data_IF_323589976508
#
_entry.id   IF_323589976508
#
_cell.length_a   1.000
_cell.length_b   1.000
_cell.length_c   1.000
_cell.angle_alpha   90.00
_cell.angle_beta   90.00
_cell.angle_gamma   90.00
#
_symmetry.space_group_name_H-M   'P 1'
#
loop_
_entity.id
_entity.type
_entity.pdbx_description
1 polymer ?
#
# COMPACT_ATOMS: atom_id res chain seq x y z
N UNK A 1 -12.66 2.17 -9.34
CA UNK A 1 -11.76 2.87 -11.05
C UNK A 1 -10.42 2.90 -10.76
N UNK A 2 -10.25 3.28 -9.06
CA UNK A 2 -8.80 3.29 -8.80
C UNK A 2 -7.87 1.59 -9.08
N UNK A 3 -8.46 0.86 -8.41
CA UNK A 3 -8.27 -0.34 -8.34
C UNK A 3 -7.52 -0.68 -10.00
N UNK A 4 -8.69 -0.37 -10.77
CA UNK A 4 -8.21 -0.57 -12.15
C UNK A 4 -7.29 -0.36 -13.32
N UNK A 5 -7.58 1.42 -12.73
CA UNK A 5 -6.49 1.83 -13.64
C UNK A 5 -4.88 2.44 -12.83
N UNK A 6 -4.74 1.45 -11.40
CA UNK A 6 -3.06 1.80 -11.55
C UNK A 6 -2.58 0.43 -11.25
N UNK A 7 -3.57 -0.49 -11.42
CA UNK A 7 -3.23 -2.04 -12.20
C UNK A 7 -2.98 -2.17 -13.14
N UNK A 8 -3.96 -1.57 -14.21
CA UNK A 8 -3.04 -1.40 -15.60
C UNK A 8 -1.85 -0.62 -15.89
N UNK A 9 -1.74 0.58 -15.19
CA UNK A 9 -0.44 1.27 -14.60
C UNK A 9 0.83 0.15 -14.66
N UNK A 10 0.23 -0.42 -13.50
CA UNK A 10 1.43 -1.18 -12.94
C UNK A 10 2.38 -2.55 -14.20
N UNK A 11 0.83 -3.26 -14.55
CA UNK A 11 1.03 -3.75 -15.70
C UNK A 11 2.12 -3.44 -16.88
N UNK A 12 1.62 -1.97 -17.63
CA UNK A 12 2.25 -1.52 -18.41
C UNK A 12 3.78 -1.40 -17.79
N UNK A 13 3.91 -1.44 -16.77
CA UNK A 13 5.34 -0.35 -16.40
C UNK A 13 6.13 -1.42 -16.08
N UNK A 14 5.64 -3.01 -15.78
CA UNK A 14 6.15 -3.96 -15.43
C UNK A 14 5.91 -5.55 -16.49
N UNK A 15 5.61 -4.82 -17.43
CA UNK A 15 5.12 -6.10 -18.58
C UNK A 15 6.27 -7.02 -18.83
N UNK A 16 7.47 -6.28 -19.09
CA UNK A 16 8.81 -7.68 -19.34
C UNK A 16 8.90 -8.73 -17.96
N UNK A 17 8.23 -8.25 -16.71
CA UNK A 17 8.92 -8.92 -15.95
C UNK A 17 7.09 -10.19 -15.65
N UNK A 18 6.54 -9.61 -16.05
CA UNK A 18 5.15 -10.49 -16.09
C UNK A 18 4.99 -11.65 -16.55
N UNK A 19 4.60 -12.78 -16.00
CA UNK A 19 4.25 -14.16 -16.20
C UNK A 19 2.43 -14.33 -17.28
N UNK A 20 2.40 -14.97 -17.85
CA UNK A 20 1.04 -15.69 -17.96
C UNK A 20 0.26 -16.05 -17.29
N UNK A 21 0.28 -15.73 -15.82
CA UNK A 21 -1.06 -15.88 -14.73
C UNK A 21 -1.49 -14.72 -13.84
N UNK A 22 -2.41 -15.28 -13.22
CA UNK A 22 -3.48 -14.41 -12.34
C UNK A 22 -2.57 -13.61 -11.34
N UNK A 23 -2.32 -12.48 -10.90
CA UNK A 23 -1.91 -11.63 -10.22
C UNK A 23 -2.49 -11.01 -8.71
N UNK A 24 -2.08 -11.34 -7.92
CA UNK A 24 -2.75 -10.20 -6.88
C UNK A 24 -2.71 -8.69 -6.86
N UNK A 25 -3.52 -7.69 -7.05
CA UNK A 25 -3.33 -6.32 -6.69
C UNK A 25 -2.07 -6.30 -5.80
N UNK A 26 -0.56 -5.55 -6.31
CA UNK A 26 0.61 -5.41 -5.39
C UNK A 26 0.31 -4.35 -3.92
N UNK A 27 1.14 -5.08 -2.89
CA UNK A 27 0.33 -4.12 -1.48
C UNK A 27 0.70 -2.78 -1.26
N UNK A 28 1.75 -2.16 -2.03
CA UNK A 28 1.50 -1.15 -2.37
C UNK A 28 0.84 -0.40 -2.75
N UNK A 29 0.52 -0.96 -4.62
CA UNK A 29 -0.75 -0.05 -4.63
C UNK A 29 -2.15 0.05 -4.16
N UNK A 30 -2.01 -0.78 -3.12
CA UNK A 30 -3.73 -1.28 -2.54
C UNK A 30 -3.63 0.06 -1.71
N UNK A 31 -3.00 0.10 -0.78
CA UNK A 31 -2.22 1.14 0.21
C UNK A 31 -2.07 2.42 -0.39
N UNK A 32 -1.53 2.71 -1.46
CA UNK A 32 -1.82 3.79 -2.30
C UNK A 32 -3.52 4.49 -2.85
N UNK A 33 -3.83 3.15 -3.11
CA UNK A 33 -5.54 3.62 -3.31
C UNK A 33 -6.41 3.86 -2.36
N UNK A 34 -5.85 3.09 -0.92
CA UNK A 34 -6.86 3.24 0.01
C UNK A 34 -6.20 4.75 0.97
N UNK A 35 -4.86 5.23 0.33
CA UNK A 35 -4.39 6.78 1.09
C UNK A 35 -5.50 7.90 -0.20
N UNK A 36 -5.44 7.90 -1.28
CA UNK A 36 -5.82 8.54 -2.25
C UNK A 36 -7.68 8.52 -1.90
N UNK A 37 -7.97 7.57 -1.91
CA UNK A 37 -9.73 7.49 -0.96
C UNK A 37 -9.55 7.95 -0.18
N UNK A 38 -9.28 8.06 1.18
CA UNK A 38 -9.07 8.79 2.26
C UNK A 38 -8.85 9.80 2.17
N UNK A 39 -7.73 10.26 1.34
CA UNK A 39 -7.53 12.27 0.97
C UNK A 39 -8.82 12.86 0.13
N UNK A 40 -9.28 11.89 -0.90
CA UNK A 40 -10.56 12.63 -0.99
C UNK A 40 -11.65 12.74 -0.33
N UNK A 41 -11.97 11.97 0.95
CA UNK A 41 -13.16 12.36 1.67
C UNK A 41 -12.69 13.18 2.55
N UNK A 42 -10.88 14.09 2.52
CA UNK A 42 -10.77 14.75 3.66
C UNK A 42 -10.17 14.29 4.58
N UNK A 43 -10.22 12.66 4.43
CA UNK A 43 -9.64 12.05 5.95
C UNK A 43 -8.13 12.43 6.17
N UNK A 44 -7.50 12.73 7.29
CA UNK A 44 -5.90 12.73 7.17
C UNK A 44 -5.37 11.35 7.81
N UNK A 45 -4.16 10.74 7.46
CA UNK A 45 -4.16 9.58 8.03
C UNK A 45 -2.35 10.05 9.02
N UNK A 46 -2.43 10.38 10.05
CA UNK A 46 -1.13 10.54 10.92
C UNK A 46 -0.11 9.54 10.66
N UNK A 47 1.07 10.18 11.25
CA UNK A 47 2.68 9.35 11.14
C UNK A 47 2.85 9.08 12.18
N UNK A 48 3.44 7.88 12.30
CA UNK A 48 4.13 7.63 13.68
C UNK A 48 5.07 8.66 13.74
N UNK A 49 5.62 8.95 15.57
CA UNK A 49 6.52 9.45 15.74
C UNK A 49 7.89 8.69 15.59
N UNK A 50 9.05 8.66 15.83
CA UNK A 50 10.44 8.09 16.11
C UNK A 50 10.32 7.04 17.09
N UNK A 51 9.55 7.78 18.44
CA UNK A 51 9.39 6.87 19.63
C UNK A 51 8.28 5.93 19.65
N UNK A 52 6.94 6.34 18.82
CA UNK A 52 5.91 5.19 18.88
C UNK A 52 6.19 4.00 17.54
N UNK A 53 7.62 4.39 16.57
CA UNK A 53 7.87 3.20 15.77
C UNK A 53 9.08 2.76 16.94
N UNK A 54 9.90 3.08 17.55
CA UNK A 54 10.55 2.77 18.80
C UNK A 54 9.77 1.82 19.24
N UNK A 55 8.93 1.91 20.32
CA UNK A 55 8.03 1.56 20.83
C UNK A 55 7.17 0.68 20.79
N UNK A 56 6.65 0.53 19.15
CA UNK A 56 6.04 -0.70 18.68
C UNK A 56 6.88 -2.02 18.18
N UNK A 57 8.10 -1.61 17.96
CA UNK A 57 9.69 -2.88 17.63
C UNK A 57 10.19 -3.12 18.80
N UNK A 58 9.90 -2.39 19.60
CA UNK A 58 11.22 -2.85 21.27
C UNK A 58 10.09 -4.18 22.00
N UNK A 59 8.62 -4.33 21.75
CA UNK A 59 7.66 -5.28 22.19
C UNK A 59 8.43 -6.69 21.48
N UNK A 60 9.47 -7.55 22.29
CA UNK A 60 9.87 -8.64 22.39
C UNK A 60 9.41 -9.68 23.47
N UNK A 61 8.49 -9.11 24.21
CA UNK A 61 8.18 -9.99 25.51
C UNK A 61 6.42 -9.91 25.49
N UNK A 62 5.87 -11.16 24.99
CA UNK A 62 4.46 -11.33 25.41
C UNK A 62 3.48 -12.81 24.53
N UNK A 63 4.23 -14.00 24.89
CA UNK A 63 3.83 -15.14 25.02
C UNK A 63 3.23 -15.60 23.37
#
# INVERSE_FOLDING_TARGET
FANQALSAEYMVKNASRLEKKVYTVPEDIDKEIARLKLASMGIKVDVLTAEQVKYLGSWQEGT
#
